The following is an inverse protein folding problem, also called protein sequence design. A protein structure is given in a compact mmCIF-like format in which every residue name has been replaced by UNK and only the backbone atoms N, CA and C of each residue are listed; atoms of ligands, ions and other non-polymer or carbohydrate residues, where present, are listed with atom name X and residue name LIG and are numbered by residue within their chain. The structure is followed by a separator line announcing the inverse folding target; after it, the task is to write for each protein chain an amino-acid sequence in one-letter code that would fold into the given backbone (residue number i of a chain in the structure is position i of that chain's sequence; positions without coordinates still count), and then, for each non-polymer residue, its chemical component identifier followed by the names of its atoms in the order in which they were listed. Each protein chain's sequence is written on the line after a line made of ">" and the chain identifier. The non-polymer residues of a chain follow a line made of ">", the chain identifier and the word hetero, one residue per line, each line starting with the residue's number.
data_IF_680342451272
#
_entry.id   IF_680342451272
#
_cell.length_a   1.000
_cell.length_b   1.000
_cell.length_c   1.000
_cell.angle_alpha   90.00
_cell.angle_beta   90.00
_cell.angle_gamma   90.00
#
_symmetry.space_group_name_H-M   'P 1'
#
loop_
_entity.id
_entity.type
_entity.pdbx_description
1 polymer ?
#
# COMPACT_ATOMS: atom_id res chain seq x y z
N UNK A 1 31.54 -3.95 -27.56
CA UNK A 1 31.10 -4.75 -26.62
C UNK A 1 29.91 -3.51 -25.99
N UNK A 2 29.10 -4.40 -25.66
CA UNK A 2 27.22 -4.39 -25.33
C UNK A 2 27.20 -3.22 -24.33
N UNK A 3 26.72 -1.77 -24.35
CA UNK A 3 25.92 -1.14 -23.18
C UNK A 3 24.23 -1.34 -23.55
N UNK A 4 23.82 -2.15 -22.57
CA UNK A 4 22.54 -2.45 -22.52
C UNK A 4 21.84 -1.22 -22.13
N UNK A 5 20.65 -0.72 -22.76
CA UNK A 5 19.89 0.01 -22.65
C UNK A 5 19.06 -0.11 -21.35
N UNK A 6 19.17 0.66 -20.70
CA UNK A 6 18.46 1.18 -19.40
C UNK A 6 17.00 1.16 -20.29
N UNK A 7 15.93 -0.29 -19.46
CA UNK A 7 14.56 -0.24 -20.25
C UNK A 7 13.86 1.12 -19.41
N UNK A 8 13.22 1.62 -20.08
CA UNK A 8 12.40 2.96 -19.96
C UNK A 8 11.60 2.72 -18.92
N UNK A 9 11.01 3.53 -18.05
CA UNK A 9 9.76 3.50 -16.88
C UNK A 9 8.59 3.97 -17.83
N UNK A 10 7.89 3.49 -17.93
CA UNK A 10 6.76 3.80 -19.03
C UNK A 10 5.57 4.32 -18.00
N UNK A 11 6.08 6.53 -18.17
CA UNK A 11 4.85 6.86 -17.68
C UNK A 11 4.00 7.58 -18.50
N UNK A 12 3.33 6.68 -19.07
CA UNK A 12 2.01 7.13 -20.14
C UNK A 12 1.42 6.82 -19.20
N UNK A 13 -0.03 7.41 -19.87
CA UNK A 13 -1.65 7.04 -19.07
C UNK A 13 -1.81 5.86 -19.82
N UNK A 14 -1.80 4.97 -18.56
CA UNK A 14 -1.96 3.50 -18.34
C UNK A 14 -3.69 3.28 -18.13
N UNK A 15 -4.69 3.93 -19.28
CA UNK A 15 -5.94 3.97 -19.35
C UNK A 15 -6.20 2.81 -19.70
N UNK A 16 -6.87 1.96 -18.95
CA UNK A 16 -7.75 0.90 -19.41
C UNK A 16 -8.98 0.77 -18.79
N UNK A 17 -9.84 0.32 -19.79
CA UNK A 17 -11.49 0.69 -19.32
C UNK A 17 -11.68 0.44 -18.08
N UNK A 18 -11.52 -0.96 -17.32
CA UNK A 18 -11.24 -0.92 -15.71
C UNK A 18 -10.67 0.11 -14.64
N UNK A 19 -9.89 0.43 -15.28
CA UNK A 19 -8.99 1.25 -14.36
C UNK A 19 -9.66 2.74 -13.79
N UNK A 20 -10.03 3.00 -15.19
CA UNK A 20 -10.80 4.30 -15.49
C UNK A 20 -12.50 4.33 -14.81
N UNK A 21 -12.94 2.68 -15.04
CA UNK A 21 -14.38 2.49 -13.54
C UNK A 21 -14.05 2.54 -12.85
N UNK A 22 -12.54 1.82 -12.01
CA UNK A 22 -12.66 2.08 -10.88
C UNK A 22 -12.14 3.05 -10.14
N UNK A 23 -11.75 4.24 -10.58
CA UNK A 23 -11.86 5.61 -10.43
C UNK A 23 -12.82 6.70 -10.73
N UNK A 24 -13.78 6.33 -11.26
CA UNK A 24 -14.68 7.11 -11.63
C UNK A 24 -15.92 6.53 -10.31
N UNK A 25 -15.86 5.04 -9.80
CA UNK A 25 -16.39 4.76 -8.35
C UNK A 25 -15.81 5.35 -7.23
N UNK A 26 -14.42 5.33 -7.56
CA UNK A 26 -13.82 5.87 -6.00
C UNK A 26 -13.88 7.72 -6.09
N UNK A 27 -14.29 8.35 -7.26
CA UNK A 27 -14.43 10.00 -6.96
C UNK A 27 -15.89 10.54 -6.63
N UNK A 28 -16.70 9.55 -7.09
CA UNK A 28 -17.99 9.21 -6.54
C UNK A 28 -18.49 8.68 -4.95
N UNK A 29 -17.45 8.91 -4.64
CA UNK A 29 -17.73 8.74 -2.86
C UNK A 29 -17.04 10.20 -2.28
N UNK A 30 -17.89 10.23 -1.39
CA UNK A 30 -17.56 11.39 -0.18
C UNK A 30 -16.67 11.65 0.09
N UNK A 31 -15.95 12.44 -0.22
CA UNK A 31 -14.13 12.92 0.35
C UNK A 31 -14.28 13.16 1.84
N UNK A 32 -15.55 13.76 2.25
CA UNK A 32 -15.11 14.41 3.89
C UNK A 32 -17.07 14.12 4.34
N UNK A 33 -17.52 13.27 4.37
CA UNK A 33 -19.09 13.66 4.92
C UNK A 33 -19.44 13.05 6.39
N UNK A 34 -18.65 12.34 7.11
CA UNK A 34 -19.19 11.95 8.35
C UNK A 34 -17.58 12.32 8.90
N UNK A 35 -17.66 12.38 10.23
CA UNK A 35 -16.60 12.24 11.26
C UNK A 35 -15.54 10.77 10.57
N UNK A 36 -14.56 10.98 10.21
CA UNK A 36 -13.62 9.56 9.97
C UNK A 36 -13.83 8.82 11.01
N UNK A 37 -13.97 7.66 11.35
CA UNK A 37 -13.67 6.87 12.40
C UNK A 37 -13.48 5.70 12.55
N UNK A 38 -12.80 5.39 13.02
CA UNK A 38 -11.55 3.99 12.92
C UNK A 38 -12.66 2.58 12.87
N UNK A 39 -13.64 3.10 13.38
CA UNK A 39 -14.77 1.94 13.69
C UNK A 39 -14.90 1.51 12.20
N UNK A 40 -15.75 2.24 10.70
CA UNK A 40 -15.72 1.79 9.37
C UNK A 40 -14.52 1.31 8.72
N UNK A 41 -13.23 1.73 9.21
CA UNK A 41 -11.74 1.09 8.73
C UNK A 41 -12.10 -0.29 9.22
N UNK A 42 -11.56 -0.15 10.90
CA UNK A 42 -11.51 -1.31 11.55
C UNK A 42 -12.75 -2.54 10.65
N UNK A 43 -13.87 -2.09 10.65
CA UNK A 43 -14.63 -3.52 9.79
C UNK A 43 -14.71 -3.93 8.43
N UNK A 44 -14.31 -2.84 7.45
CA UNK A 44 -13.73 -3.18 6.30
C UNK A 44 -12.33 -3.97 6.35
N UNK A 45 -11.29 -4.03 7.38
CA UNK A 45 -10.47 -4.31 7.04
C UNK A 45 -10.44 -5.61 8.24
N UNK A 46 -11.63 -5.75 8.55
CA UNK A 46 -12.02 -7.55 9.10
C UNK A 46 -12.42 -8.10 8.29
N UNK A 47 -13.16 -7.63 7.37
CA UNK A 47 -13.81 -8.12 6.21
C UNK A 47 -12.48 -8.41 5.05
N UNK A 48 -11.60 -7.98 5.01
CA UNK A 48 -10.68 -8.28 4.30
C UNK A 48 -9.76 -9.08 4.78
N UNK A 49 -9.92 -9.90 5.95
CA UNK A 49 -8.80 -10.87 6.51
C UNK A 49 -7.79 -9.70 7.33
N UNK A 50 -8.47 -9.32 7.80
CA UNK A 50 -6.86 -8.12 8.57
C UNK A 50 -5.56 -7.58 8.08
N UNK A 51 -5.37 -7.20 6.86
CA UNK A 51 -4.12 -7.09 6.02
C UNK A 51 -3.27 -6.30 7.11
N UNK A 52 -3.65 -4.97 7.77
CA UNK A 52 -2.87 -4.42 8.72
C UNK A 52 -2.41 -5.21 9.38
N UNK A 53 -2.54 -6.52 9.80
CA UNK A 53 -2.20 -7.08 11.05
C UNK A 53 -0.57 -7.92 10.22
N UNK A 54 -0.18 -8.13 8.93
CA UNK A 54 0.64 -8.52 8.51
C UNK A 54 1.98 -8.06 8.29
N UNK A 55 1.81 -6.78 9.02
CA UNK A 55 3.08 -5.85 8.73
C UNK A 55 3.26 -5.21 10.20
N UNK A 56 4.04 -4.55 10.39
CA UNK A 56 4.14 -2.91 11.51
C UNK A 56 4.34 -1.59 10.21
N UNK A 57 3.78 -0.94 11.09
CA UNK A 57 3.14 0.50 10.65
C UNK A 57 4.31 1.43 10.97
N UNK A 58 4.83 2.40 10.80
CA UNK A 58 5.08 3.72 11.37
C UNK A 58 3.98 5.01 10.70
N UNK A 59 3.07 5.35 12.07
CA UNK A 59 2.28 6.38 11.87
C UNK A 59 2.99 7.82 11.65
N UNK A 60 3.33 8.17 10.59
CA UNK A 60 3.68 9.98 10.83
C UNK A 60 2.84 10.95 10.75
N UNK A 61 2.27 11.48 11.72
CA UNK A 61 1.19 12.90 11.62
C UNK A 61 2.30 14.40 11.94
N UNK A 62 1.43 15.27 11.94
CA UNK A 62 1.59 16.53 11.91
C UNK A 62 1.13 17.49 10.44
N UNK A 63 1.49 18.99 10.79
CA UNK A 63 0.96 19.66 9.86
C UNK A 63 1.92 20.35 9.06
N UNK A 64 2.91 19.70 9.15
CA UNK A 64 4.16 19.99 7.72
C UNK A 64 5.04 18.99 7.97
N UNK A 65 5.95 18.52 6.58
CA UNK A 65 6.83 18.08 6.93
C UNK A 65 6.46 16.10 6.36
N UNK A 66 5.32 15.85 6.71
CA UNK A 66 4.89 14.21 6.67
C UNK A 66 5.03 13.58 5.23
N UNK A 67 4.86 14.09 4.63
CA UNK A 67 5.33 13.41 3.01
C UNK A 67 6.78 13.15 3.17
N UNK A 68 7.82 14.35 3.31
CA UNK A 68 9.08 14.53 3.19
C UNK A 68 9.35 13.17 4.36
N UNK A 69 9.08 13.48 5.51
CA UNK A 69 9.51 12.25 6.60
C UNK A 69 9.14 10.72 6.68
N UNK A 70 8.43 10.95 6.10
CA UNK A 70 7.91 9.37 5.64
C UNK A 70 8.17 8.70 4.30
N UNK A 71 8.67 9.72 3.59
CA UNK A 71 9.75 9.25 2.15
C UNK A 71 11.00 9.08 2.85
N UNK A 72 11.83 9.61 3.67
CA UNK A 72 12.96 9.61 4.32
C UNK A 72 13.05 8.09 5.28
N UNK A 73 11.83 7.90 5.81
CA UNK A 73 12.26 6.51 6.47
C UNK A 73 11.67 5.01 5.94
N UNK A 74 10.47 5.51 4.55
CA UNK A 74 10.78 4.64 3.53
C UNK A 74 12.05 3.91 2.55
N UNK A 75 12.68 5.13 2.33
CA UNK A 75 13.99 4.99 1.56
C UNK A 75 15.53 4.23 2.70
N UNK A 76 15.26 4.60 4.18
CA UNK A 76 15.93 4.39 5.23
C UNK A 76 15.76 2.93 5.02
N UNK A 77 14.31 2.63 5.38
CA UNK A 77 14.47 0.73 5.20
C UNK A 77 14.22 0.11 4.27
N UNK A 78 13.82 0.64 3.09
CA UNK A 78 14.59 0.12 2.47
C UNK A 78 16.09 -0.39 1.85
N UNK A 79 16.66 1.03 2.02
CA UNK A 79 18.11 0.78 1.66
C UNK A 79 18.75 -0.26 2.57
N UNK A 80 18.29 -0.37 4.05
CA UNK A 80 18.81 -1.52 5.43
C UNK A 80 18.20 -2.85 4.84
N UNK A 81 17.74 -2.94 3.80
CA UNK A 81 16.84 -4.00 3.17
C UNK A 81 15.66 -4.78 3.66
N UNK A 82 14.63 -4.31 3.98
CA UNK A 82 13.15 -4.50 4.38
C UNK A 82 12.55 -4.03 3.18
N UNK A 83 11.81 -4.75 2.70
CA UNK A 83 10.36 -5.01 2.02
C UNK A 83 9.15 -3.44 2.33
N UNK A 84 9.49 -2.56 1.97
CA UNK A 84 8.43 -1.38 2.25
C UNK A 84 7.72 -0.52 1.79
N UNK A 85 6.10 -1.05 2.56
CA UNK A 85 5.25 0.04 1.94
C UNK A 85 5.39 2.12 2.17
N UNK A 86 4.77 2.69 1.43
CA UNK A 86 4.72 4.01 1.63
C UNK A 86 3.39 4.44 1.19
N UNK A 87 2.36 4.88 2.14
CA UNK A 87 1.37 5.33 2.19
C UNK A 87 1.23 7.15 2.34
N UNK A 88 0.91 7.90 1.13
CA UNK A 88 1.08 9.20 1.23
C UNK A 88 -0.38 9.74 0.80
N UNK A 89 -0.81 10.64 1.04
CA UNK A 89 -2.20 11.39 0.66
C UNK A 89 -1.40 12.91 0.58
N UNK A 90 -2.20 13.78 -0.29
CA UNK A 90 -3.00 13.71 -1.25
C UNK A 90 -2.02 13.42 -2.36
N UNK A 91 -2.75 12.54 -3.92
CA UNK A 91 -1.60 12.47 -4.93
C UNK A 91 -1.72 13.61 -5.95
N UNK A 92 -1.08 14.12 -6.35
CA UNK A 92 -0.38 14.97 -7.57
C UNK A 92 -0.73 14.65 -8.69
N UNK A 93 -0.22 13.41 -9.56
CA UNK A 93 -0.84 13.09 -10.65
C UNK A 93 -1.20 12.05 -10.98
N UNK A 94 -0.98 11.05 -10.33
CA UNK A 94 -1.95 10.38 -10.57
C UNK A 94 -2.28 9.13 -9.14
N UNK A 95 -3.55 8.72 -9.19
CA UNK A 95 -3.85 7.79 -7.76
C UNK A 95 -3.33 6.81 -7.20
N UNK A 96 -2.52 6.16 -8.06
CA UNK A 96 -0.89 5.36 -7.88
C UNK A 96 -0.37 5.97 -6.83
N UNK A 97 0.41 6.96 -7.03
CA UNK A 97 0.72 7.77 -6.04
C UNK A 97 0.95 7.76 -4.60
N UNK A 98 -0.35 7.60 -3.98
CA UNK A 98 -1.24 7.02 -2.65
C UNK A 98 -0.14 6.06 -2.18
N UNK A 99 0.19 4.69 -3.25
CA UNK A 99 0.99 3.83 -2.58
C UNK A 99 1.64 3.09 -3.27
N UNK A 100 2.98 2.67 -2.78
CA UNK A 100 4.26 2.48 -3.22
C UNK A 100 4.76 1.39 -2.26
N UNK A 101 5.54 0.49 -3.07
CA UNK A 101 6.15 -0.49 -2.47
C UNK A 101 7.61 -0.49 -3.34
N UNK A 102 8.79 -0.61 -2.07
CA UNK A 102 9.78 -0.41 -2.83
C UNK A 102 10.34 0.93 -3.78
N UNK A 103 9.86 2.10 -3.31
CA UNK A 103 9.58 3.33 -4.41
C UNK A 103 8.43 3.03 -5.61
N UNK A 104 8.21 1.92 -5.84
CA UNK A 104 7.41 1.45 -7.26
C UNK A 104 5.82 1.65 -6.90
N UNK A 105 5.48 2.71 -7.97
CA UNK A 105 3.78 2.80 -7.83
C UNK A 105 3.30 1.51 -8.41
N UNK A 106 1.92 1.23 -7.07
CA UNK A 106 1.16 0.09 -7.55
C UNK A 106 0.68 0.66 -8.98
N UNK A 107 0.14 -0.89 -9.78
CA UNK A 107 0.27 -0.84 -11.03
C UNK A 107 -1.52 -0.74 -11.36
N UNK A 108 -2.24 -0.76 -12.13
CA UNK A 108 -3.33 -0.09 -12.66
C UNK A 108 -4.36 -1.60 -12.17
N UNK A 109 -3.76 -2.88 -12.65
CA UNK A 109 -4.16 -3.97 -12.48
C UNK A 109 -4.20 -4.11 -10.84
N UNK A 110 -3.33 -2.99 -10.11
CA UNK A 110 -3.19 -3.83 -8.18
C UNK A 110 -4.72 -2.38 -8.12
N UNK A 111 -4.43 -1.56 -8.38
CA UNK A 111 -5.44 -0.48 -8.04
C UNK A 111 -7.08 -1.14 -8.37
N UNK A 112 -7.48 -2.14 -9.78
CA UNK A 112 -8.35 -2.79 -10.08
C UNK A 112 -8.72 -3.50 -8.91
N UNK A 113 -7.73 -3.94 -9.34
CA UNK A 113 -8.18 -5.66 -8.13
C UNK A 113 -8.33 -5.16 -6.57
N UNK A 114 -7.51 -3.94 -6.21
CA UNK A 114 -7.67 -4.00 -4.70
C UNK A 114 -8.83 -2.81 -4.44
N UNK A 115 -9.14 -2.64 -5.29
CA UNK A 115 -10.88 -1.98 -5.13
C UNK A 115 -11.84 -2.80 -5.45
N UNK A 116 -11.62 -3.81 -6.23
CA UNK A 116 -13.22 -4.87 -6.52
C UNK A 116 -13.15 -6.14 -4.85
N UNK A 117 -11.97 -5.97 -4.43
CA UNK A 117 -11.73 -6.86 -3.03
C UNK A 117 -12.39 -5.41 -2.08
N UNK A 118 -11.96 -4.69 -1.80
CA UNK A 118 -12.56 -3.30 -1.15
C UNK A 118 -14.08 -3.71 -1.21
N UNK A 119 -14.77 -3.27 -2.25
CA UNK A 119 -15.90 -3.07 -2.63
C UNK A 119 -16.86 -4.17 -2.30
N UNK A 120 -16.19 -5.46 -2.57
CA UNK A 120 -16.98 -6.74 -2.43
C UNK A 120 -17.03 -6.64 -0.81
N UNK A 121 -15.83 -6.34 -0.38
CA UNK A 121 -15.84 -6.23 1.66
C UNK A 121 -16.73 -5.86 1.76
N UNK A 122 -17.82 -4.16 1.46
CA UNK A 122 -18.35 -3.18 2.15
C UNK A 122 -19.77 -3.63 1.41
N UNK A 123 -19.84 -4.32 0.52
CA UNK A 123 -21.44 -5.13 0.21
C UNK A 123 -21.52 -6.37 1.24
N UNK A 124 -20.54 -7.36 1.74
CA UNK A 124 -20.77 -8.25 2.64
C UNK A 124 -21.03 -7.50 4.09
N UNK A 125 -20.47 -6.65 4.37
CA UNK A 125 -21.08 -5.79 5.52
C UNK A 125 -22.44 -5.37 5.60
N UNK A 126 -22.91 -4.64 4.39
CA UNK A 126 -23.95 -3.69 4.21
C UNK A 126 -24.41 -5.16 4.05
N UNK A 127 -24.88 -6.36 3.28
CA UNK A 127 -25.64 -7.32 3.56
C UNK A 127 -26.06 -7.85 4.92
N UNK A 128 -24.63 -7.56 5.70
CA UNK A 128 -25.03 -8.12 7.08
C UNK A 128 -25.31 -7.68 7.78
N UNK A 129 -25.56 -6.14 8.05
CA UNK A 129 -26.22 -5.19 8.71
C UNK A 129 -25.07 -4.42 9.58
N UNK A 130 -23.70 -4.80 9.39
CA UNK A 130 -22.61 -4.44 10.32
C UNK A 130 -22.08 -3.22 9.47
N UNK A 131 -22.20 -2.81 8.56
CA UNK A 131 -22.09 -1.32 8.13
C UNK A 131 -22.62 -0.29 8.38
N UNK A 132 -21.60 0.18 9.25
CA UNK A 132 -22.49 1.67 10.14
C UNK A 132 -22.49 2.53 9.60
N UNK A 133 -22.31 2.73 8.37
CA UNK A 133 -22.32 4.63 7.36
C UNK A 133 -21.76 3.67 5.90
N UNK A 134 -22.21 4.95 4.93
CA UNK A 134 -21.34 4.67 3.39
C UNK A 134 -19.52 5.22 4.09
N UNK A 135 -19.32 4.00 3.21
CA UNK A 135 -17.64 4.71 3.55
C UNK A 135 -16.88 5.67 2.48
N UNK A 136 -16.26 6.23 2.96
CA UNK A 136 -15.60 7.72 2.40
C UNK A 136 -14.62 7.09 1.16
N UNK A 137 -14.26 8.11 0.65
CA UNK A 137 -12.82 7.93 -0.26
C UNK A 137 -11.65 7.21 0.35
N UNK A 138 -11.45 8.04 1.59
CA UNK A 138 -10.02 7.84 2.72
C UNK A 138 -9.98 6.30 3.35
N UNK A 139 -11.37 6.28 3.36
CA UNK A 139 -11.56 4.88 4.31
C UNK A 139 -11.08 3.21 2.99
N UNK A 140 -12.12 4.07 1.75
CA UNK A 140 -11.67 2.60 1.08
C UNK A 140 -10.13 3.08 0.32
N UNK A 141 -9.58 4.19 0.21
CA UNK A 141 -8.06 4.18 0.01
C UNK A 141 -7.20 3.38 1.01
N UNK A 142 -7.67 3.88 2.20
CA UNK A 142 -6.86 3.14 3.24
C UNK A 142 -7.04 1.91 3.29
N UNK A 143 -8.05 1.09 2.92
CA UNK A 143 -8.20 0.35 3.59
C UNK A 143 -7.25 -0.99 1.90
N UNK A 144 -7.51 -0.10 0.86
CA UNK A 144 -6.46 -0.88 -0.20
C UNK A 144 -5.52 -0.68 -0.25
N UNK A 145 -4.58 0.00 0.62
CA UNK A 145 -3.33 1.02 0.49
C UNK A 145 -2.92 -1.10 1.81
N UNK A 146 -3.48 -0.83 2.66
CA UNK A 146 -3.23 -1.99 3.45
C UNK A 146 -3.10 -3.55 2.80
N UNK A 147 -4.37 -3.58 2.11
CA UNK A 147 -4.47 -5.07 0.96
C UNK A 147 -3.10 -4.99 -0.03
N UNK A 148 -2.62 -3.89 -0.65
CA UNK A 148 -1.93 -4.12 -1.36
C UNK A 148 -0.36 -4.10 -0.79
N UNK A 149 -0.05 -3.68 0.55
CA UNK A 149 0.98 -3.66 1.20
C UNK A 149 0.95 -5.29 1.68
N UNK A 150 -0.04 -5.67 1.95
CA UNK A 150 -0.10 -7.28 2.69
C UNK A 150 0.08 -8.33 1.36
N UNK A 151 -0.30 -7.79 0.11
CA UNK A 151 -0.08 -9.16 -1.00
C UNK A 151 1.17 -8.50 -1.44
N UNK A 152 1.82 -7.50 -1.66
CA UNK A 152 3.42 -7.79 -1.90
C UNK A 152 4.10 -8.22 -0.87
N UNK A 153 4.09 -8.44 0.38
CA UNK A 153 4.57 -8.90 1.30
C UNK A 153 5.61 -7.82 1.92
N UNK A 154 5.19 -6.73 2.25
CA UNK A 154 5.73 -5.71 2.86
C UNK A 154 5.78 -6.36 4.08
N UNK A 155 7.30 -6.21 4.77
CA UNK A 155 7.83 -6.48 5.64
C UNK A 155 8.93 -5.58 6.86
N UNK A 156 7.54 -4.57 7.85
CA UNK A 156 8.70 -4.73 8.65
C UNK A 156 8.30 -5.33 9.90
N UNK A 157 9.17 -6.20 10.09
CA UNK A 157 8.76 -6.90 11.54
C UNK A 157 9.99 -6.61 12.42
N UNK A 158 10.21 -6.28 13.64
CA UNK A 158 10.96 -6.04 14.62
C UNK A 158 11.58 -7.16 15.10
N UNK A 159 12.81 -7.82 14.70
CA UNK A 159 13.90 -8.60 14.85
C UNK A 159 14.41 -8.11 16.11
N UNK A 160 13.85 -8.56 17.09
CA UNK A 160 15.16 -8.75 18.50
C UNK A 160 15.88 -8.79 18.25
N UNK A 161 17.34 -8.69 18.40
CA UNK A 161 19.03 -8.78 18.59
C UNK A 161 18.91 -9.41 19.59
N UNK A 162 18.39 -10.64 19.78
CA UNK A 162 18.86 -11.74 20.34
C UNK A 162 20.26 -12.62 19.84
N UNK A 163 21.56 -12.16 20.40
CA UNK A 163 22.75 -12.52 19.93
C UNK A 163 23.22 -13.82 18.70
N UNK A 164 24.03 -13.74 18.26
CA UNK A 164 24.67 -14.84 17.54
C UNK A 164 25.55 -14.28 16.53
N UNK A 165 26.95 -14.44 16.33
CA UNK A 165 27.30 -14.86 15.12
C UNK A 165 27.87 -16.46 14.64
N UNK A 166 27.04 -16.51 13.50
CA UNK A 166 27.05 -17.99 13.22
C UNK A 166 26.41 -17.65 12.15
N UNK A 167 27.68 -18.40 10.84
CA UNK A 167 27.04 -18.71 9.62
C UNK A 167 26.45 -17.75 8.69
N UNK A 168 27.24 -16.96 7.80
CA UNK A 168 27.39 -16.73 6.53
C UNK A 168 26.71 -18.09 5.73
N UNK A 169 25.39 -18.20 4.60
CA UNK A 169 25.81 -19.65 3.94
C UNK A 169 26.66 -19.57 3.06
N UNK A 170 27.73 -20.99 2.91
CA UNK A 170 28.85 -21.01 1.93
C UNK A 170 28.48 -20.66 0.79
N UNK A 171 28.47 -19.54 -0.31
CA UNK A 171 29.22 -19.07 -1.33
C UNK A 171 30.17 -20.47 -2.02
N UNK A 172 30.13 -21.45 -1.95
CA UNK A 172 30.94 -21.95 -3.01
C UNK A 172 30.98 -20.98 -4.74
N UNK A 173 31.82 -20.01 -4.53
CA UNK A 173 32.51 -19.82 -5.87
C UNK A 173 34.46 -20.07 -5.72
N UNK A 174 34.36 -21.01 -6.46
CA UNK A 174 35.84 -21.96 -6.52
C UNK A 174 36.73 -20.84 -7.17
N UNK A 175 38.00 -21.10 -6.28
CA UNK A 175 38.99 -20.99 -7.09
C UNK A 175 40.72 -21.02 -6.18
N UNK A 176 40.96 -22.30 -6.30
CA UNK A 176 42.29 -22.51 -6.67
C UNK A 176 43.10 -24.10 -6.69
#
# INVERSE_FOLDING_TARGET
>A
GRREAVTGSSTGPVSSPGYDEALHYLWGLKRLGARPGPELTEQVLEALGDPHRKFKAIHVTGSKGKGSVSAMVASVLTAAGYRTGLYTSPHLLTYRERAQVDGTLATPAEVVEGLTRVRAALERLDRSGRLSREATFFEVTTAWAFDLFARRGVTWRWWRSGWGVGSTPPTSCGRR
#
